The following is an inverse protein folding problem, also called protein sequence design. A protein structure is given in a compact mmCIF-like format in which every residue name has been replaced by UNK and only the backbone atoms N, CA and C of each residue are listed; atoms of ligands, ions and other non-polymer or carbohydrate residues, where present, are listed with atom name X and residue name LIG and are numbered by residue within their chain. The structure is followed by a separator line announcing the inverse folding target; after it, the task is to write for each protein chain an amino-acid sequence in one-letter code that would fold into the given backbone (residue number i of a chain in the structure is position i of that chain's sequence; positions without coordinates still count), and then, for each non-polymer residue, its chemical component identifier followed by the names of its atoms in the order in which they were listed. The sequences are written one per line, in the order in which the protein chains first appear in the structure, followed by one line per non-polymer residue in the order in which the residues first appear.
data_IF_883534336690
#
_entry.id   IF_883534336690
#
_cell.length_a   1.000
_cell.length_b   1.000
_cell.length_c   1.000
_cell.angle_alpha   90.00
_cell.angle_beta   90.00
_cell.angle_gamma   90.00
#
_symmetry.space_group_name_H-M   'P 1'
#
loop_
_entity.id
_entity.type
_entity.pdbx_description
1 polymer ?
#
# COMPACT_ATOMS: atom_id res chain seq x y z
N UNK A 1 -13.01 17.54 0.94
CA UNK A 1 -11.48 16.39 0.86
C UNK A 1 -11.68 15.32 1.76
N UNK A 2 -12.18 14.44 0.65
CA UNK A 2 -12.31 12.88 1.08
C UNK A 2 -10.71 12.07 1.62
N UNK A 3 -9.84 12.87 1.35
CA UNK A 3 -8.04 12.13 0.96
C UNK A 3 -7.61 11.36 2.10
N UNK A 4 -8.22 11.56 3.30
CA UNK A 4 -8.04 10.40 4.23
C UNK A 4 -9.24 9.89 4.94
N UNK A 5 -10.23 9.83 4.08
CA UNK A 5 -11.23 9.13 4.56
C UNK A 5 -10.60 7.47 5.16
N UNK A 6 -11.10 6.79 6.02
CA UNK A 6 -10.77 5.78 6.32
C UNK A 6 -8.59 5.66 6.89
N UNK A 7 -8.11 6.80 6.71
CA UNK A 7 -6.35 6.44 7.42
C UNK A 7 -6.18 6.79 8.65
N UNK A 8 -5.65 5.94 9.07
CA UNK A 8 -5.12 6.92 10.32
C UNK A 8 -3.50 5.96 10.86
N UNK A 9 -2.52 6.85 10.88
CA UNK A 9 -1.43 6.72 11.02
C UNK A 9 -1.29 6.18 12.97
N UNK A 10 -0.62 4.88 12.99
CA UNK A 10 -0.32 4.16 14.41
C UNK A 10 1.00 4.91 14.83
N UNK A 11 2.45 4.29 14.01
CA UNK A 11 3.23 4.87 13.96
C UNK A 11 3.82 5.05 12.71
N UNK A 12 5.15 5.51 13.04
CA UNK A 12 6.34 6.02 11.16
C UNK A 12 6.02 5.25 10.47
N UNK A 13 6.41 3.56 10.61
CA UNK A 13 6.14 2.31 9.61
C UNK A 13 4.23 1.95 9.49
N UNK A 14 3.74 2.35 10.24
CA UNK A 14 2.29 1.30 10.29
C UNK A 14 0.89 2.72 10.21
N UNK A 15 -0.25 2.04 9.79
CA UNK A 15 -1.54 3.16 9.79
C UNK A 15 -2.53 2.07 9.56
N UNK A 16 -4.16 2.14 9.80
CA UNK A 16 -4.85 1.48 9.42
C UNK A 16 -5.42 1.95 8.35
N UNK A 17 -6.15 1.84 7.71
CA UNK A 17 -6.59 1.79 6.45
C UNK A 17 -7.86 1.23 6.28
N UNK A 18 -9.22 1.97 6.42
CA UNK A 18 -10.63 1.20 5.76
C UNK A 18 -10.68 -0.28 6.16
N UNK A 19 -10.06 -0.81 7.71
CA UNK A 19 -10.58 -1.75 8.46
C UNK A 19 -9.36 -2.81 8.02
N UNK A 20 -8.38 -2.38 7.60
CA UNK A 20 -6.87 -3.22 7.99
C UNK A 20 -6.08 -2.39 7.91
N UNK A 21 -4.58 -2.87 8.57
CA UNK A 21 -3.73 -2.38 9.28
C UNK A 21 -2.38 -2.46 8.04
N UNK A 22 -1.89 -1.23 8.00
CA UNK A 22 -0.66 -1.86 7.07
C UNK A 22 0.72 -1.56 7.41
N UNK A 23 1.31 -2.10 7.25
CA UNK A 23 2.70 -2.14 7.98
C UNK A 23 4.12 -2.39 7.44
N UNK A 24 5.16 -2.19 7.77
CA UNK A 24 6.41 -1.71 6.85
C UNK A 24 5.99 -0.82 5.94
N UNK A 25 5.51 0.45 6.03
CA UNK A 25 4.99 1.79 5.27
C UNK A 25 6.32 1.96 4.90
N UNK A 26 7.04 2.36 3.27
CA UNK A 26 8.20 3.00 3.05
C UNK A 26 8.02 4.35 2.88
N UNK A 27 9.11 4.45 2.94
CA UNK A 27 9.31 6.05 2.75
C UNK A 27 8.31 6.81 1.28
N UNK A 28 8.36 8.02 1.33
CA UNK A 28 7.84 8.50 0.04
C UNK A 28 8.76 9.99 -0.35
N UNK A 29 9.66 9.89 0.65
CA UNK A 29 10.07 11.77 0.62
C UNK A 29 11.38 11.77 -0.75
N UNK A 30 11.67 10.69 -1.40
CA UNK A 30 12.39 10.74 -2.45
C UNK A 30 11.40 11.84 -3.65
N UNK A 31 10.35 11.20 -3.86
CA UNK A 31 9.02 11.43 -4.63
C UNK A 31 9.22 13.29 -4.89
N UNK A 32 9.41 13.68 -5.94
CA UNK A 32 8.76 15.30 -6.05
C UNK A 32 7.28 15.65 -5.64
N UNK A 33 6.80 16.70 -5.23
CA UNK A 33 5.88 17.07 -5.26
C UNK A 33 4.41 16.99 -6.26
N UNK A 34 5.10 17.13 -7.59
CA UNK A 34 4.09 17.22 -9.18
C UNK A 34 4.27 15.47 -9.13
N UNK A 35 4.98 14.83 -8.46
CA UNK A 35 5.15 13.26 -8.88
C UNK A 35 4.03 12.87 -7.85
N UNK A 36 4.15 13.19 -6.85
CA UNK A 36 3.32 13.05 -5.77
C UNK A 36 1.61 13.26 -5.84
N UNK A 37 1.12 14.32 -6.92
CA UNK A 37 0.10 14.59 -7.11
C UNK A 37 -0.23 14.34 -8.13
N UNK A 38 0.99 13.61 -9.39
CA UNK A 38 0.11 12.88 -10.42
C UNK A 38 0.27 11.39 -9.82
N UNK A 39 0.78 10.75 -8.85
CA UNK A 39 0.58 9.59 -8.19
C UNK A 39 -0.67 9.21 -7.18
N UNK A 40 -0.94 10.48 -6.57
CA UNK A 40 -2.17 10.66 -6.10
C UNK A 40 -3.49 10.55 -7.18
N UNK A 41 -3.26 11.11 -8.52
CA UNK A 41 -4.66 11.45 -9.23
C UNK A 41 -4.81 9.79 -9.87
N UNK A 42 -3.95 9.35 -10.16
CA UNK A 42 -3.61 7.80 -10.52
C UNK A 42 -4.14 6.69 -9.63
N UNK A 43 -3.62 6.67 -8.12
CA UNK A 43 -3.46 5.76 -7.54
C UNK A 43 -2.91 4.79 -7.54
N UNK A 44 -1.62 5.03 -8.37
CA UNK A 44 -0.94 3.81 -8.45
C UNK A 44 0.23 3.46 -7.25
N UNK A 45 0.67 2.35 -7.40
CA UNK A 45 1.65 2.17 -6.52
C UNK A 45 3.45 2.70 -7.05
N UNK A 46 3.90 3.51 -5.90
CA UNK A 46 5.17 3.74 -5.63
C UNK A 46 6.07 3.33 -6.14
N UNK A 47 6.99 4.08 -6.50
CA UNK A 47 9.02 3.17 -6.41
C UNK A 47 9.31 3.83 -5.67
N UNK A 48 10.25 2.81 -4.85
CA UNK A 48 10.98 3.35 -3.39
C UNK A 48 12.42 3.87 -4.49
N UNK A 49 13.29 4.75 -3.48
CA UNK A 49 14.20 4.90 -3.88
C UNK A 49 15.51 4.75 -4.90
N UNK A 50 15.09 3.16 -4.56
CA UNK A 50 16.08 2.52 -5.72
C UNK A 50 15.16 1.75 -7.00
N UNK A 51 14.30 2.50 -7.15
CA UNK A 51 13.26 2.49 -8.31
C UNK A 51 12.64 0.74 -8.25
N UNK A 52 12.52 0.25 -7.56
CA UNK A 52 11.67 -0.98 -7.02
C UNK A 52 10.18 -0.38 -7.19
N UNK A 53 9.43 -1.30 -7.69
CA UNK A 53 7.36 -0.99 -7.22
C UNK A 53 7.59 -1.74 -6.10
N UNK A 54 6.85 -0.70 -5.13
CA UNK A 54 6.16 -0.84 -3.78
C UNK A 54 4.49 -1.55 -3.87
N UNK A 55 4.80 -3.10 -3.91
CA UNK A 55 3.21 -3.48 -3.61
C UNK A 55 2.85 -4.00 -2.44
N UNK A 56 1.78 -4.46 -2.34
CA UNK A 56 0.70 -4.67 -1.24
C UNK A 56 0.75 -6.44 -1.15
N UNK A 57 1.35 -6.54 -0.06
CA UNK A 57 1.46 -8.46 0.55
C UNK A 57 0.11 -8.19 1.57
N UNK A 58 -0.70 -9.60 1.28
CA UNK A 58 -1.32 -9.94 2.28
C UNK A 58 -0.46 -10.49 3.12
N UNK A 59 -0.05 -10.56 4.53
CA UNK A 59 0.79 -10.75 5.32
C UNK A 59 0.35 -12.69 5.69
N UNK A 60 1.04 -13.53 5.24
CA UNK A 60 0.79 -14.87 5.25
C UNK A 60 -0.65 -15.61 4.46
N UNK A 61 -1.12 -15.10 3.45
CA UNK A 61 -2.13 -15.22 2.51
C UNK A 61 -2.50 -15.14 3.44
N UNK A 62 -3.40 -14.00 4.41
CA UNK A 62 -5.03 -13.85 4.87
C UNK A 62 -5.47 -12.31 4.65
N UNK A 63 -6.50 -12.82 3.86
CA UNK A 63 -6.88 -11.31 3.38
C UNK A 63 -7.79 -10.46 4.43
N UNK A 64 -7.95 -10.99 5.46
CA UNK A 64 -8.26 -10.15 6.90
C UNK A 64 -7.00 -9.82 7.34
N UNK A 65 -5.89 -10.20 7.51
CA UNK A 65 -4.92 -10.28 7.92
C UNK A 65 -4.24 -8.69 7.77
N UNK A 66 -3.12 -8.35 8.03
CA UNK A 66 -1.91 -6.96 7.91
C UNK A 66 -2.10 -7.20 6.27
N UNK A 67 -1.87 -6.19 5.88
CA UNK A 67 -1.11 -5.56 4.53
C UNK A 67 0.07 -5.40 4.74
N UNK A 68 1.41 -5.73 4.39
CA UNK A 68 2.66 -5.05 4.13
C UNK A 68 2.74 -4.95 2.79
N UNK A 69 4.05 -3.42 3.05
CA UNK A 69 4.13 -2.77 1.92
C UNK A 69 5.59 -3.59 1.66
N UNK A 70 5.95 -3.82 0.61
CA UNK A 70 7.00 -4.47 -0.02
C UNK A 70 7.66 -4.55 -1.43
N UNK A 71 8.90 -4.15 -1.41
CA UNK A 71 9.26 -3.73 -2.55
C UNK A 71 9.37 -4.93 -3.32
N UNK A 72 8.92 -5.00 -4.77
CA UNK A 72 8.72 -6.28 -5.35
C UNK A 72 9.58 -7.10 -6.04
N UNK A 73 10.99 -6.94 -5.57
CA UNK A 73 12.39 -7.81 -5.35
C UNK A 73 11.97 -8.86 -4.58
N UNK A 74 11.53 -8.25 -3.29
CA UNK A 74 11.38 -8.93 -2.27
C UNK A 74 10.54 -9.66 -1.64
N UNK A 75 9.32 -9.52 -2.37
CA UNK A 75 8.19 -10.65 -2.41
C UNK A 75 8.57 -11.56 -3.59
N UNK A 76 8.79 -13.11 -2.96
CA UNK A 76 9.31 -14.45 -3.35
C UNK A 76 8.05 -15.72 -2.63
N UNK A 77 8.02 -15.78 -4.27
CA UNK A 77 6.91 -16.73 -3.78
C UNK A 77 6.95 -17.95 -2.89
N UNK A 78 8.29 -18.54 -3.41
CA UNK A 78 9.02 -19.70 -2.46
C UNK A 78 9.31 -19.25 -0.60
N UNK A 79 9.36 -18.33 -0.33
CA UNK A 79 9.07 -17.85 1.13
C UNK A 79 8.25 -18.45 1.69
N UNK A 80 8.16 -19.60 2.68
CA UNK A 80 7.05 -19.74 3.46
C UNK A 80 6.55 -19.00 4.34
N UNK A 81 7.46 -17.77 4.76
CA UNK A 81 7.13 -16.64 5.37
C UNK A 81 5.92 -16.05 4.96
N UNK A 82 6.06 -15.50 3.51
CA UNK A 82 5.22 -14.82 3.27
C UNK A 82 4.09 -15.60 2.35
N UNK A 83 4.01 -16.78 2.05
CA UNK A 83 3.29 -17.94 1.26
C UNK A 83 3.57 -19.01 2.01
N UNK A 84 2.77 -19.15 3.23
CA UNK A 84 2.58 -20.57 3.96
C UNK A 84 1.80 -21.52 3.50
N UNK A 85 0.96 -20.73 2.61
CA UNK A 85 0.02 -22.05 1.93
C UNK A 85 0.78 -22.55 0.19
N UNK A 86 1.97 -22.06 0.16
CA UNK A 86 2.13 -22.05 -1.16
C UNK A 86 1.93 -20.81 -2.88
N UNK A 87 1.99 -21.54 -3.84
CA UNK A 87 1.58 -21.00 -4.35
C UNK A 87 -0.11 -21.12 -5.08
N UNK A 88 -0.61 -21.80 -3.98
CA UNK A 88 -2.70 -21.99 -4.29
C UNK A 88 -2.59 -20.58 -3.86
N UNK A 89 -3.04 -20.07 -5.56
CA UNK A 89 -4.28 -19.15 -5.52
C UNK A 89 -4.96 -19.18 -5.32
N UNK A 90 -5.90 -18.90 -3.99
CA UNK A 90 -6.42 -18.57 -2.88
C UNK A 90 -7.06 -17.86 -1.91
N UNK A 91 -6.75 -17.06 -2.01
CA UNK A 91 -7.23 -15.27 -1.50
C UNK A 91 -7.23 -14.29 -2.16
N UNK A 92 -8.64 -13.73 -1.96
CA UNK A 92 -9.03 -13.10 -2.86
C UNK A 92 -8.90 -13.08 -4.39
N UNK A 93 -10.21 -14.12 -5.02
CA UNK A 93 -10.01 -13.85 -6.39
C UNK A 93 -11.81 -13.52 -6.64
N UNK A 94 -11.53 -13.19 -8.21
CA UNK A 94 -13.48 -12.98 -8.68
C UNK A 94 -13.56 -11.40 -8.12
N UNK A 95 -14.59 -11.43 -7.55
CA UNK A 95 -14.86 -9.96 -6.92
C UNK A 95 -14.44 -9.20 -5.51
N UNK A 96 -13.70 -10.84 -4.86
CA UNK A 96 -12.94 -10.30 -3.39
C UNK A 96 -11.27 -9.18 -4.21
N UNK A 97 -11.17 -9.46 -5.66
CA UNK A 97 -9.99 -9.53 -5.97
C UNK A 97 -10.09 -8.07 -6.68
N UNK A 98 -11.52 -7.72 -7.35
CA UNK A 98 -11.74 -6.85 -7.62
C UNK A 98 -11.77 -5.91 -6.75
N UNK A 99 -12.79 -5.78 -5.44
CA UNK A 99 -12.64 -5.21 -4.25
C UNK A 99 -11.26 -4.94 -3.56
N UNK A 100 -10.37 -5.84 -3.48
CA UNK A 100 -8.88 -5.37 -3.24
C UNK A 100 -8.13 -4.67 -3.99
N UNK A 101 -8.11 -4.14 -5.54
CA UNK A 101 -7.89 -3.81 -6.31
C UNK A 101 -8.17 -1.92 -6.35
N UNK A 102 -9.87 -1.64 -5.74
CA UNK A 102 -10.55 -0.62 -5.95
C UNK A 102 -10.12 -0.32 -4.50
N UNK A 103 -9.80 -1.02 -3.45
CA UNK A 103 -9.52 -0.51 -1.93
C UNK A 103 -7.49 -0.45 -1.87
N UNK A 104 -6.54 -0.82 -2.86
CA UNK A 104 -5.59 -0.60 -3.05
C UNK A 104 -5.01 0.92 -4.09
N UNK A 105 -6.55 0.58 -4.80
CA UNK A 105 -6.09 2.66 -5.65
C UNK A 105 -6.44 3.18 -4.55
N UNK A 106 -7.02 3.07 -3.85
CA UNK A 106 -7.39 4.27 -2.23
C UNK A 106 -6.61 4.67 -1.73
N UNK A 107 -6.36 3.19 -0.89
CA UNK A 107 -5.05 3.29 -0.01
C UNK A 107 -3.41 4.03 -0.63
N UNK A 108 -3.31 3.56 -2.28
CA UNK A 108 -2.27 4.79 -2.23
C UNK A 108 -2.26 6.24 -2.46
N UNK A 109 -3.64 6.47 -2.96
CA UNK A 109 -4.19 7.77 -3.04
C UNK A 109 -3.71 8.63 -1.64
N UNK A 110 -4.53 7.90 -0.44
CA UNK A 110 -4.18 8.26 1.12
C UNK A 110 -3.10 8.49 1.42
N UNK A 111 -2.03 7.42 1.45
CA UNK A 111 -0.36 7.43 0.94
C UNK A 111 -0.16 8.97 0.65
N UNK A 112 -0.32 9.48 -0.39
CA UNK A 112 -0.52 10.52 -1.61
C UNK A 112 -0.52 11.75 -0.52
N UNK A 113 -1.93 12.13 -0.29
CA UNK A 113 -2.18 12.87 0.35
C UNK A 113 -1.81 13.16 1.47
N UNK A 114 -1.41 12.11 2.21
CA UNK A 114 -0.31 11.94 3.82
C UNK A 114 0.51 12.69 3.35
N UNK A 115 1.22 11.82 2.64
CA UNK A 115 2.62 13.35 2.42
C UNK A 115 2.64 14.39 1.85
N UNK A 116 1.38 14.82 1.01
CA UNK A 116 1.12 16.25 0.59
C UNK A 116 0.88 17.09 1.33
N UNK A 117 0.07 16.42 2.68
CA UNK A 117 -0.39 17.13 4.00
C UNK A 117 0.42 17.26 5.00
N UNK A 118 1.77 16.55 4.70
CA UNK A 118 2.99 16.77 5.88
C UNK A 118 3.94 18.06 5.34
N UNK A 119 3.85 17.73 3.98
CA UNK A 119 4.77 19.06 3.20
C UNK A 119 4.09 20.48 3.41
N UNK A 120 3.29 20.17 3.74
CA UNK A 120 2.22 21.85 3.61
C UNK A 120 1.87 21.56 2.11
N UNK A 121 1.21 21.24 0.85
CA UNK A 121 1.32 21.61 -0.45
C UNK A 121 0.37 21.05 -0.74
N UNK A 122 -1.02 20.44 0.37
CA UNK A 122 -2.19 20.08 0.51
C UNK A 122 -2.43 20.59 2.30
N UNK A 123 -4.15 20.77 2.50
CA UNK A 123 -4.61 21.27 3.90
C UNK A 123 -5.88 20.31 3.69
#
# INVERSE_FOLDING_TARGET
MESLDGFSRIDNYSANFRGLEVRAQRSLEHLSDKQLQFQYKEGLSPKDINGDTIILHHHEQNVAGPIIEIPRPNHKMGNIKQHPLGNSGGVGSGAEREAFNAWRAQYWKARYAEELIRRGVIK
#
